data_IF_460520423891
#
_entry.id   IF_460520423891
#
_cell.length_a   1.000
_cell.length_b   1.000
_cell.length_c   1.000
_cell.angle_alpha   90.00
_cell.angle_beta   90.00
_cell.angle_gamma   90.00
#
_symmetry.space_group_name_H-M   'P 1'
#
loop_
_entity.id
_entity.type
_entity.pdbx_description
1 polymer ?
#
# COMPACT_ATOMS: atom_id res chain seq x y z
N UNK A 1 21.18 1.73 15.55
CA UNK A 1 20.21 3.22 15.47
C UNK A 1 19.78 3.22 14.27
N UNK A 2 19.00 2.56 13.71
CA UNK A 2 18.02 2.92 12.42
C UNK A 2 16.61 2.86 12.82
N UNK A 3 16.22 3.79 13.51
CA UNK A 3 14.79 3.57 13.81
C UNK A 3 15.05 5.43 13.47
N UNK A 4 13.81 5.69 12.64
CA UNK A 4 13.31 6.85 11.86
C UNK A 4 13.98 7.57 10.52
N UNK A 5 13.91 6.84 9.73
CA UNK A 5 13.83 7.19 8.61
C UNK A 5 12.36 7.80 8.25
N UNK A 6 12.03 8.75 8.03
CA UNK A 6 10.20 9.62 8.48
C UNK A 6 9.25 8.27 7.28
N UNK A 7 8.32 7.87 7.86
CA UNK A 7 7.65 6.79 7.96
C UNK A 7 6.67 7.64 6.39
N UNK A 8 7.22 8.59 6.31
CA UNK A 8 6.26 9.55 5.31
C UNK A 8 6.98 9.49 3.91
N UNK A 9 8.25 8.99 3.80
CA UNK A 9 9.28 8.74 3.06
C UNK A 9 8.79 7.66 1.81
N UNK A 10 8.54 6.64 1.91
CA UNK A 10 7.75 5.85 1.50
C UNK A 10 6.23 6.27 0.40
N UNK A 11 5.71 7.22 1.84
CA UNK A 11 4.58 7.50 1.16
C UNK A 11 4.46 8.76 0.22
N UNK A 12 5.61 9.43 0.15
CA UNK A 12 5.42 10.49 -0.74
C UNK A 12 6.18 9.88 -2.47
N UNK A 13 6.94 8.60 -2.29
CA UNK A 13 7.91 8.21 -3.13
C UNK A 13 7.10 7.38 -4.48
N UNK A 14 5.86 7.62 -4.03
CA UNK A 14 4.63 6.97 -4.92
C UNK A 14 4.03 8.25 -5.85
N UNK A 15 3.41 9.31 -5.20
CA UNK A 15 3.51 10.42 -5.83
C UNK A 15 4.10 11.16 -6.77
N UNK A 16 5.15 10.95 -6.39
CA UNK A 16 6.65 12.03 -6.59
C UNK A 16 7.01 10.68 -8.29
N UNK A 17 6.69 9.74 -8.29
CA UNK A 17 6.73 8.64 -9.73
C UNK A 17 5.92 8.79 -10.43
N UNK A 18 4.31 9.19 -10.29
CA UNK A 18 3.36 9.52 -10.97
C UNK A 18 3.89 11.03 -11.35
N UNK A 19 4.15 11.81 -10.84
CA UNK A 19 4.41 13.38 -10.88
C UNK A 19 5.64 13.43 -12.17
N UNK A 20 6.70 12.10 -11.95
CA UNK A 20 7.55 12.49 -12.54
C UNK A 20 7.02 11.97 -14.33
N UNK A 21 6.38 10.92 -14.19
CA UNK A 21 5.85 9.90 -15.34
C UNK A 21 4.57 11.01 -16.58
N UNK A 22 4.17 11.64 -15.45
CA UNK A 22 3.31 12.35 -15.74
C UNK A 22 4.00 13.77 -16.61
N UNK A 23 5.08 14.27 -16.17
CA UNK A 23 5.84 15.36 -16.74
C UNK A 23 6.50 14.44 -18.50
N UNK A 24 7.00 13.54 -18.31
CA UNK A 24 7.89 12.22 -18.92
C UNK A 24 6.24 12.30 -20.29
N UNK A 25 5.32 11.75 -20.01
CA UNK A 25 4.07 11.82 -21.07
C UNK A 25 3.82 13.27 -21.32
N UNK A 26 4.01 14.16 -20.92
CA UNK A 26 3.65 15.83 -21.28
C UNK A 26 5.21 16.06 -22.25
N UNK A 27 6.61 15.64 -22.30
CA UNK A 27 7.19 15.52 -23.20
C UNK A 27 7.37 14.50 -24.52
N UNK A 28 6.57 14.05 -24.38
CA UNK A 28 6.48 13.01 -25.43
C UNK A 28 5.03 13.16 -26.26
N UNK A 29 4.38 14.21 -25.89
CA UNK A 29 3.32 15.01 -26.52
C UNK A 29 2.20 14.60 -26.43
N UNK A 30 1.89 13.68 -25.29
CA UNK A 30 0.16 13.12 -24.54
C UNK A 30 -0.49 14.14 -24.65
N UNK A 31 -1.99 13.77 -25.14
CA UNK A 31 -2.71 14.88 -24.46
C UNK A 31 -2.80 14.83 -22.99
N UNK A 32 -2.96 16.58 -22.43
CA UNK A 32 -3.46 16.65 -21.05
C UNK A 32 -4.24 15.67 -21.11
N UNK A 33 -6.02 15.47 -20.86
CA UNK A 33 -7.30 14.82 -20.89
C UNK A 33 -6.37 13.31 -20.74
N UNK A 34 -5.81 13.00 -21.73
CA UNK A 34 -4.69 11.12 -21.45
C UNK A 34 -4.12 11.16 -20.07
N UNK A 35 -3.35 12.57 -19.79
CA UNK A 35 -2.17 12.27 -18.75
C UNK A 35 -3.13 12.37 -17.32
N UNK A 36 -4.61 13.38 -17.53
CA UNK A 36 -5.10 13.39 -16.39
C UNK A 36 -6.01 11.83 -15.90
N UNK A 37 -6.77 11.89 -16.95
CA UNK A 37 -7.09 10.22 -16.98
C UNK A 37 -6.36 9.03 -16.50
N UNK A 38 -5.09 9.01 -16.96
CA UNK A 38 -4.45 7.88 -16.49
C UNK A 38 -3.87 8.42 -15.23
N UNK A 39 -3.41 9.16 -14.57
CA UNK A 39 -3.30 9.97 -13.03
C UNK A 39 -3.88 9.31 -12.33
N UNK A 40 -5.47 9.87 -12.46
CA UNK A 40 -7.35 9.65 -11.91
C UNK A 40 -6.95 7.93 -11.95
N UNK A 41 -6.55 6.81 -12.59
CA UNK A 41 -6.46 5.64 -12.99
C UNK A 41 -5.79 5.26 -11.90
N UNK A 42 -4.37 6.00 -11.85
CA UNK A 42 -3.19 5.38 -10.94
C UNK A 42 -3.73 5.65 -9.37
N UNK A 43 -4.17 6.63 -9.32
CA UNK A 43 -4.97 7.05 -7.45
C UNK A 43 -5.85 5.89 -7.26
N UNK A 44 -6.98 5.40 -8.31
CA UNK A 44 -7.84 4.27 -8.27
C UNK A 44 -7.62 3.10 -7.82
N UNK A 45 -6.19 2.79 -8.95
CA UNK A 45 -5.61 1.70 -7.95
C UNK A 45 -4.58 1.66 -6.83
N UNK A 46 -4.23 2.84 -6.17
CA UNK A 46 -3.06 3.29 -5.08
C UNK A 46 -4.15 2.87 -3.51
N UNK A 47 -5.74 3.09 -3.90
CA UNK A 47 -6.40 3.30 -3.06
C UNK A 47 -7.03 1.89 -3.18
N UNK A 48 -7.36 1.21 -4.33
CA UNK A 48 -7.95 -0.55 -4.69
C UNK A 48 -6.42 -1.45 -3.22
N UNK A 49 -5.19 -0.71 -3.74
CA UNK A 49 -3.99 -2.00 -3.23
C UNK A 49 -4.37 -1.63 -1.86
N UNK A 50 -4.60 -0.55 -1.15
CA UNK A 50 -4.08 -0.22 0.23
C UNK A 50 -5.68 -0.80 0.57
N UNK A 51 -6.86 -0.76 -0.15
CA UNK A 51 -8.52 -1.49 0.60
C UNK A 51 -7.89 -3.05 0.21
N UNK A 52 -7.07 -3.36 -0.31
CA UNK A 52 -6.36 -5.00 -0.60
C UNK A 52 -5.94 -5.64 0.55
N UNK A 53 -4.78 -4.42 0.88
CA UNK A 53 -3.59 -4.21 1.78
C UNK A 53 -4.27 -4.30 3.20
N UNK A 54 -5.47 -3.56 3.22
CA UNK A 54 -5.98 -3.44 4.65
C UNK A 54 -6.86 -4.92 4.87
N UNK A 55 -7.77 -5.15 3.57
CA UNK A 55 -8.27 -6.42 3.96
C UNK A 55 -7.59 -8.10 3.89
N UNK A 56 -6.10 -7.79 3.75
CA UNK A 56 -5.30 -8.81 4.01
C UNK A 56 -4.63 -8.53 4.68
N UNK A 57 -5.03 -7.48 6.26
CA UNK A 57 -4.49 -7.21 7.79
C UNK A 57 -5.31 -7.68 8.37
N UNK A 58 -6.99 -7.09 7.95
CA UNK A 58 -8.02 -8.33 8.53
C UNK A 58 -7.85 -9.47 8.49
N UNK A 59 -6.73 -10.22 7.27
CA UNK A 59 -7.54 -11.35 7.54
C UNK A 59 -6.28 -12.51 8.03
N UNK A 60 -5.56 -11.23 8.39
CA UNK A 60 -4.24 -12.40 9.03
C UNK A 60 -4.66 -12.88 10.48
N UNK A 61 -5.05 -14.35 10.46
CA UNK A 61 -5.93 -14.90 11.87
C UNK A 61 -4.54 -14.73 12.85
N UNK A 62 -4.72 -14.47 13.97
CA UNK A 62 -4.27 -14.64 14.79
C UNK A 62 -3.62 -16.02 15.12
N UNK A 63 -2.52 -16.62 14.19
CA UNK A 63 -1.06 -17.30 14.63
C UNK A 63 -0.34 -17.23 15.64
N UNK A 64 -0.48 -16.90 16.85
CA UNK A 64 0.20 -16.48 17.81
C UNK A 64 -0.25 -16.27 19.14
N UNK A 65 -1.13 -17.55 19.34
CA UNK A 65 -1.63 -17.95 21.22
C UNK A 65 -1.19 -18.88 21.65
N UNK A 66 -0.21 -18.98 22.10
CA UNK A 66 -0.25 -20.83 22.98
C UNK A 66 -1.28 -21.12 23.09
N UNK A 67 -1.76 -22.24 22.46
CA UNK A 67 -2.48 -23.29 22.86
C UNK A 67 -2.26 -24.35 24.76
N UNK A 68 -2.95 -23.42 25.53
CA UNK A 68 -2.60 -24.24 27.09
C UNK A 68 -3.09 -25.45 26.96
N UNK A 69 -2.28 -26.21 26.97
CA UNK A 69 -2.23 -27.51 27.36
C UNK A 69 -3.23 -28.21 28.23
N UNK A 70 -4.36 -29.39 27.16
CA UNK A 70 -5.02 -30.16 28.39
C UNK A 70 -4.54 -30.32 29.83
N UNK A 71 -5.23 -29.60 30.58
CA UNK A 71 -5.00 -30.38 31.98
C UNK A 71 -5.00 -31.67 32.33
N UNK A 72 -3.98 -32.34 33.22
CA UNK A 72 -4.75 -34.06 33.47
C UNK A 72 -6.20 -33.80 33.86
N UNK A 73 -6.94 -34.98 33.73
CA UNK A 73 -7.87 -35.44 34.79
C UNK A 73 -7.45 -35.05 36.22
N UNK A 74 -8.71 -34.63 36.82
CA UNK A 74 -8.67 -34.66 38.09
C UNK A 74 -9.03 -35.33 38.60
N UNK A 75 -9.12 -36.62 39.77
CA UNK A 75 -9.03 -37.72 40.27
C UNK A 75 -10.53 -37.39 41.10
#
# INVERSE_FOLDING_TARGET
MFSSVMPWLPLAAYPVYVLMMALVLKICGVERGDIAKWALRQADRQRLTDLIRAARGLAAPEAGGPRPAPGPPEP
#
